data_IF_147297093992
#
_entry.id   IF_147297093992
#
_cell.length_a   1.000
_cell.length_b   1.000
_cell.length_c   1.000
_cell.angle_alpha   90.00
_cell.angle_beta   90.00
_cell.angle_gamma   90.00
#
_symmetry.space_group_name_H-M   'P 1'
#
loop_
_entity.id
_entity.type
_entity.pdbx_description
1 polymer ?
#
# COMPACT_ATOMS: atom_id res chain seq x y z
N UNK A 1 -7.75 -18.49 -13.96
CA UNK A 1 -7.15 -17.10 -14.36
C UNK A 1 -7.91 -16.00 -15.36
N UNK A 2 -9.65 -15.98 -14.92
CA UNK A 2 -10.25 -14.91 -15.19
C UNK A 2 -10.79 -14.39 -14.35
N UNK A 3 -10.51 -13.86 -12.82
CA UNK A 3 -10.77 -13.01 -11.64
C UNK A 3 -10.27 -11.62 -11.52
N UNK A 4 -9.14 -11.41 -12.32
CA UNK A 4 -8.89 -10.19 -12.09
C UNK A 4 -9.91 -8.65 -12.60
N UNK A 5 -10.23 -9.00 -13.54
CA UNK A 5 -10.60 -8.21 -14.29
C UNK A 5 -12.27 -8.28 -13.67
N UNK A 6 -12.82 -9.16 -13.25
CA UNK A 6 -14.44 -9.05 -12.51
C UNK A 6 -14.68 -8.77 -11.13
N UNK A 7 -13.36 -9.25 -10.86
CA UNK A 7 -12.77 -8.14 -9.17
C UNK A 7 -13.14 -6.83 -9.82
N UNK A 8 -12.25 -6.41 -10.16
CA UNK A 8 -12.24 -4.99 -10.66
C UNK A 8 -13.30 -3.87 -10.59
N UNK A 9 -14.42 -4.78 -11.66
CA UNK A 9 -15.55 -4.04 -12.11
C UNK A 9 -16.14 -4.23 -11.04
N UNK A 10 -16.17 -5.05 -10.16
CA UNK A 10 -17.15 -5.23 -8.96
C UNK A 10 -16.68 -4.24 -8.06
N UNK A 11 -15.92 -3.95 -7.80
CA UNK A 11 -15.16 -2.74 -6.62
C UNK A 11 -15.19 -1.80 -7.52
N UNK A 12 -15.13 -0.88 -8.79
CA UNK A 12 -15.58 0.54 -8.94
C UNK A 12 -17.12 0.45 -9.27
N UNK A 13 -17.88 -0.65 -9.35
CA UNK A 13 -19.57 -0.47 -9.22
C UNK A 13 -19.53 0.19 -7.43
N UNK A 14 -18.86 -0.63 -6.67
CA UNK A 14 -19.70 0.25 -5.38
C UNK A 14 -19.20 1.36 -5.07
N UNK A 15 -18.32 2.27 -5.42
CA UNK A 15 -17.73 3.08 -5.12
C UNK A 15 -17.77 4.45 -6.33
N UNK A 16 -17.84 4.44 -7.56
CA UNK A 16 -18.58 5.16 -8.83
C UNK A 16 -18.94 4.02 -9.73
N UNK A 17 -20.19 4.04 -9.61
CA UNK A 17 -21.29 2.90 -10.70
C UNK A 17 -21.28 3.91 -11.99
N UNK A 18 -20.94 5.18 -11.94
CA UNK A 18 -21.01 6.01 -13.35
C UNK A 18 -19.78 5.57 -14.42
N UNK A 19 -19.09 5.00 -13.17
CA UNK A 19 -17.98 5.08 -14.33
C UNK A 19 -17.99 4.74 -15.71
N UNK A 20 -16.86 4.98 -16.66
CA UNK A 20 -16.89 4.62 -18.01
C UNK A 20 -16.33 3.17 -18.20
N UNK A 21 -17.31 2.23 -18.04
CA UNK A 21 -16.91 0.78 -18.25
C UNK A 21 -16.65 0.01 -19.90
N UNK A 22 -16.90 1.16 -20.43
CA UNK A 22 -16.60 0.66 -22.01
C UNK A 22 -14.92 1.10 -22.46
N UNK A 23 -14.41 1.90 -21.25
CA UNK A 23 -12.99 2.50 -21.92
C UNK A 23 -12.96 1.34 -20.61
N UNK A 24 -12.93 1.29 -19.73
CA UNK A 24 -12.04 0.03 -18.83
C UNK A 24 -12.06 -1.48 -19.48
N UNK A 25 -13.11 -1.75 -20.67
CA UNK A 25 -13.38 -3.19 -21.14
C UNK A 25 -12.16 -2.39 -21.76
N UNK A 26 -11.99 -1.66 -22.84
CA UNK A 26 -11.20 -1.67 -24.12
C UNK A 26 -9.91 -1.20 -23.94
N UNK A 27 -9.65 -0.82 -22.81
CA UNK A 27 -8.07 -0.77 -21.73
C UNK A 27 -7.57 -2.42 -21.59
N UNK A 28 -8.73 -3.49 -20.90
CA UNK A 28 -8.03 -4.51 -20.89
C UNK A 28 -8.34 -5.29 -21.87
N UNK A 29 -9.26 -4.99 -22.71
CA UNK A 29 -8.25 -6.16 -24.07
C UNK A 29 -7.37 -5.48 -24.48
N UNK A 30 -6.71 -4.39 -25.10
CA UNK A 30 -5.84 -3.76 -25.29
C UNK A 30 -4.92 -4.10 -24.77
N UNK A 31 -4.72 -4.14 -23.38
CA UNK A 31 -3.83 -4.76 -22.23
C UNK A 31 -3.52 -6.00 -22.53
N UNK A 32 -4.65 -7.30 -22.71
CA UNK A 32 -4.50 -8.61 -23.11
C UNK A 32 -4.13 -9.07 -24.60
N UNK A 33 -4.28 -8.05 -25.59
CA UNK A 33 -3.61 -8.18 -26.45
C UNK A 33 -2.26 -8.40 -26.87
N UNK A 34 -2.13 -6.44 -26.30
CA UNK A 34 -0.28 -5.83 -26.40
C UNK A 34 0.56 -7.00 -25.44
N UNK A 35 0.48 -7.69 -24.70
CA UNK A 35 0.59 -8.45 -23.67
C UNK A 35 0.98 -9.88 -24.05
N UNK A 36 0.07 -9.98 -25.26
CA UNK A 36 -0.47 -11.64 -25.69
C UNK A 36 1.15 -12.48 -25.73
N UNK A 37 1.11 -13.45 -25.36
CA UNK A 37 2.26 -14.68 -25.24
C UNK A 37 3.70 -14.02 -24.24
N UNK A 38 3.47 -12.89 -23.71
CA UNK A 38 4.10 -12.21 -22.18
C UNK A 38 4.37 -12.92 -21.03
N UNK A 39 4.92 -13.42 -20.44
CA UNK A 39 4.99 -14.22 -19.53
C UNK A 39 5.69 -13.22 -18.39
N UNK A 40 4.99 -13.86 -16.76
CA UNK A 40 6.13 -13.11 -15.63
C UNK A 40 6.82 -13.86 -15.19
N UNK A 41 8.16 -13.33 -14.88
CA UNK A 41 9.18 -14.44 -14.20
C UNK A 41 8.32 -15.24 -13.28
N UNK A 42 7.19 -15.15 -12.75
CA UNK A 42 6.25 -16.09 -11.93
C UNK A 42 5.62 -17.29 -13.04
N UNK A 43 5.47 -17.15 -13.94
CA UNK A 43 4.99 -18.19 -14.89
C UNK A 43 3.45 -17.62 -15.43
N UNK A 44 3.38 -16.70 -14.57
CA UNK A 44 1.53 -16.47 -15.04
C UNK A 44 1.96 -15.36 -15.86
N UNK A 45 0.54 -15.50 -16.74
CA UNK A 45 0.36 -14.72 -17.99
C UNK A 45 0.58 -13.04 -17.66
N UNK A 46 1.34 -12.36 -18.55
CA UNK A 46 1.51 -10.50 -17.93
C UNK A 46 0.67 -9.84 -17.49
N UNK A 47 -1.20 -10.02 -18.50
CA UNK A 47 -1.93 -9.63 -18.12
C UNK A 47 -2.22 -9.27 -16.72
N UNK A 48 -1.89 -10.59 -15.62
CA UNK A 48 -2.18 -10.62 -14.15
C UNK A 48 -1.32 -9.52 -13.72
N UNK A 49 -0.61 -8.71 -13.79
CA UNK A 49 0.15 -7.67 -13.34
C UNK A 49 -0.67 -6.02 -13.32
N UNK A 50 -0.92 -5.84 -14.99
CA UNK A 50 -1.74 -4.46 -15.06
C UNK A 50 -3.19 -4.66 -14.36
N UNK A 51 -3.93 -6.08 -14.13
CA UNK A 51 -4.90 -5.96 -13.64
C UNK A 51 -5.19 -5.98 -11.65
N UNK A 52 -3.95 -6.29 -11.46
CA UNK A 52 -3.37 -6.31 -10.10
C UNK A 52 -3.11 -4.96 -9.47
N UNK A 53 -2.83 -4.14 -10.49
CA UNK A 53 -2.14 -2.28 -10.29
C UNK A 53 -3.27 -1.70 -10.66
N UNK A 54 -4.35 -2.12 -11.20
CA UNK A 54 -5.78 -1.38 -11.28
C UNK A 54 -6.77 -1.93 -9.85
N UNK A 55 -6.59 -3.05 -9.59
CA UNK A 55 -7.22 -3.23 -8.20
C UNK A 55 -6.94 -2.96 -7.14
N UNK A 56 -5.42 -2.38 -7.12
CA UNK A 56 -5.03 -1.80 -5.68
C UNK A 56 -5.72 -0.51 -6.05
N UNK A 57 -5.65 0.08 -7.23
CA UNK A 57 -5.72 1.56 -7.83
C UNK A 57 -7.83 1.58 -7.25
N UNK A 58 -8.28 1.14 -7.62
CA UNK A 58 -9.88 0.64 -6.94
C UNK A 58 -9.97 0.43 -5.50
N UNK A 59 -9.14 -0.30 -5.03
CA UNK A 59 -9.04 -0.58 -3.67
C UNK A 59 -8.88 1.22 -2.53
N UNK A 60 -8.09 2.28 -3.42
CA UNK A 60 -7.61 3.79 -3.02
C UNK A 60 -8.82 4.36 -3.68
N UNK A 61 -9.96 4.15 -4.20
CA UNK A 61 -11.23 4.50 -4.59
C UNK A 61 -11.03 5.81 -6.00
N UNK A 62 -10.17 5.32 -6.53
CA UNK A 62 -9.20 6.12 -7.59
C UNK A 62 -10.52 6.65 -8.83
N UNK A 63 -10.58 7.68 -9.56
CA UNK A 63 -11.42 7.66 -10.86
C UNK A 63 -10.74 6.71 -11.97
N UNK A 64 -12.17 6.76 -13.01
CA UNK A 64 -12.06 6.07 -13.93
C UNK A 64 -10.76 5.75 -14.79
N UNK A 65 -10.38 7.31 -15.21
CA UNK A 65 -8.94 7.36 -15.93
C UNK A 65 -7.36 7.07 -15.15
N UNK A 66 -7.83 7.28 -13.79
CA UNK A 66 -6.33 6.40 -13.26
C UNK A 66 -6.68 5.10 -13.22
N UNK A 67 -7.63 4.21 -13.33
CA UNK A 67 -7.59 2.90 -13.64
C UNK A 67 -7.29 2.53 -14.76
N UNK A 68 -7.97 3.35 -15.68
CA UNK A 68 -7.44 3.03 -17.22
C UNK A 68 -6.13 3.36 -17.43
N UNK A 69 -5.73 4.20 -16.70
CA UNK A 69 -4.01 4.43 -16.75
C UNK A 69 -3.26 3.12 -16.02
N UNK A 70 -3.94 3.17 -15.25
CA UNK A 70 -3.04 1.84 -14.45
C UNK A 70 -2.95 0.14 -15.11
N UNK A 71 -4.11 0.11 -15.81
CA UNK A 71 -4.28 -1.31 -16.49
C UNK A 71 -3.16 -1.05 -17.94
N UNK A 72 -3.09 0.43 -18.54
CA UNK A 72 -2.05 0.45 -19.46
C UNK A 72 -0.52 0.64 -19.12
N UNK A 73 -0.01 0.86 -17.87
CA UNK A 73 0.73 1.86 -17.97
C UNK A 73 2.34 1.23 -17.92
N UNK A 74 1.85 -0.10 -18.07
CA UNK A 74 3.04 -0.59 -18.96
C UNK A 74 3.24 -1.05 -20.46
N UNK A 75 2.44 -0.63 -21.29
CA UNK A 75 2.10 -0.80 -22.49
C UNK A 75 2.95 -0.10 -23.40
N UNK A 76 3.55 0.94 -23.00
CA UNK A 76 4.67 1.75 -23.81
C UNK A 76 5.88 1.06 -23.34
N UNK A 77 6.11 0.82 -22.82
CA UNK A 77 7.86 0.35 -22.23
C UNK A 77 8.12 -1.09 -22.69
N UNK A 78 6.81 -1.97 -22.68
CA UNK A 78 6.88 -3.26 -22.96
C UNK A 78 6.22 -3.83 -23.89
N UNK A 79 5.51 -2.99 -25.21
CA UNK A 79 5.28 -3.32 -26.24
C UNK A 79 5.08 -2.46 -27.43
N UNK A 80 5.02 -2.82 -28.67
CA UNK A 80 5.10 -1.81 -29.76
C UNK A 80 4.24 -0.73 -29.82
N UNK A 81 3.63 -0.42 -28.76
CA UNK A 81 2.24 0.42 -28.43
C UNK A 81 2.97 1.85 -28.28
N UNK A 82 2.78 3.25 -29.13
CA UNK A 82 3.04 4.62 -28.72
C UNK A 82 2.18 5.49 -28.22
N UNK A 83 2.98 6.61 -27.69
CA UNK A 83 2.09 7.69 -26.82
C UNK A 83 1.17 8.36 -27.54
N UNK A 84 1.33 8.09 -28.99
CA UNK A 84 0.24 8.79 -29.73
C UNK A 84 -0.95 7.57 -29.89
N UNK A 85 -0.72 6.27 -29.97
CA UNK A 85 -1.63 5.65 -30.04
C UNK A 85 -2.57 5.28 -28.63
N UNK A 86 -1.89 5.40 -27.63
CA UNK A 86 -2.56 5.34 -26.68
C UNK A 86 -3.53 7.13 -26.12
N UNK A 87 -3.17 8.44 -26.77
CA UNK A 87 -3.45 9.23 -27.02
C UNK A 87 -5.01 9.10 -27.94
N UNK A 88 -5.19 8.98 -28.99
CA UNK A 88 -5.88 8.67 -30.23
C UNK A 88 -7.12 7.58 -29.37
N UNK A 89 -6.77 6.16 -28.72
CA UNK A 89 -7.43 5.48 -28.38
C UNK A 89 -8.36 5.94 -27.16
N UNK A 90 -7.65 6.72 -25.85
CA UNK A 90 -8.67 6.44 -24.72
C UNK A 90 -8.44 8.26 -24.47
N UNK A 91 -7.42 9.00 -25.35
CA UNK A 91 -7.89 10.66 -25.30
C UNK A 91 -6.19 11.40 -24.41
N UNK A 92 -6.30 12.33 -24.12
CA UNK A 92 -5.09 13.12 -23.88
C UNK A 92 -4.55 13.17 -22.10
N UNK A 93 -5.81 12.76 -21.46
CA UNK A 93 -5.54 12.65 -19.83
C UNK A 93 -5.01 11.52 -19.91
N UNK A 94 -5.49 10.23 -20.14
CA UNK A 94 -5.25 8.55 -20.00
C UNK A 94 -3.11 8.76 -20.34
N UNK A 95 -3.37 9.82 -21.69
CA UNK A 95 -1.98 9.20 -22.22
C UNK A 95 -0.77 10.08 -21.24
N UNK A 96 -1.48 11.05 -20.72
CA UNK A 96 -0.20 12.02 -20.35
C UNK A 96 -0.11 11.34 -18.76
N UNK A 97 -1.11 10.69 -18.47
CA UNK A 97 -0.60 9.87 -17.43
C UNK A 97 -0.10 8.35 -17.25
N UNK A 98 -0.04 7.79 -18.62
CA UNK A 98 0.39 6.41 -18.66
C UNK A 98 1.87 7.20 -19.26
N UNK A 99 2.37 8.03 -20.12
CA UNK A 99 3.43 8.79 -20.12
C UNK A 99 4.25 9.12 -18.74
N UNK A 100 3.77 9.79 -17.69
CA UNK A 100 4.00 10.01 -16.72
C UNK A 100 4.86 9.02 -15.65
N UNK A 101 4.12 8.02 -15.61
CA UNK A 101 3.89 6.62 -15.22
C UNK A 101 5.81 6.01 -16.05
N UNK A 102 5.73 6.11 -17.34
CA UNK A 102 6.73 5.10 -17.86
C UNK A 102 7.91 6.54 -17.56
N UNK A 103 7.66 7.58 -17.55
CA UNK A 103 9.01 8.88 -17.07
C UNK A 103 9.95 8.41 -16.08
N UNK A 104 9.03 8.35 -15.04
CA UNK A 104 9.45 8.01 -13.76
C UNK A 104 10.24 6.74 -13.74
N UNK A 105 9.56 6.11 -14.62
CA UNK A 105 10.65 4.82 -14.52
C UNK A 105 12.15 4.73 -14.68
N UNK A 106 12.08 5.44 -15.96
CA UNK A 106 13.61 5.55 -16.84
C UNK A 106 14.61 6.63 -16.33
N UNK A 107 14.36 7.28 -14.81
CA UNK A 107 15.26 7.97 -14.58
C UNK A 107 16.80 7.01 -13.96
N UNK A 108 17.63 7.71 -14.57
CA UNK A 108 18.94 6.59 -14.31
C UNK A 108 19.08 7.00 -12.99
N UNK A 109 19.84 5.88 -12.28
CA UNK A 109 20.33 5.99 -10.96
C UNK A 109 21.86 6.15 -11.04
N UNK A 110 22.54 6.85 -10.27
CA UNK A 110 23.80 7.43 -10.01
C UNK A 110 23.86 7.99 -8.80
N UNK A 111 24.79 7.40 -7.85
CA UNK A 111 25.12 7.75 -6.22
C UNK A 111 24.30 8.15 -5.37
N UNK A 112 25.03 8.14 -4.13
CA UNK A 112 23.53 7.53 -2.73
C UNK A 112 23.02 8.52 -1.98
N UNK A 113 23.61 10.04 -2.35
CA UNK A 113 23.19 10.85 -1.19
C UNK A 113 22.53 12.27 -1.89
N UNK A 114 23.03 12.72 -2.78
CA UNK A 114 22.27 13.99 -3.57
C UNK A 114 21.45 13.69 -4.32
N UNK A 115 21.70 12.49 -5.01
CA UNK A 115 20.15 12.09 -5.83
C UNK A 115 18.92 11.72 -4.99
N UNK A 116 19.09 11.15 -3.52
CA UNK A 116 17.80 10.99 -2.99
C UNK A 116 16.65 12.43 -2.97
N UNK A 117 17.69 13.52 -2.77
CA UNK A 117 16.40 14.38 -2.48
C UNK A 117 16.51 14.79 -4.03
N UNK A 118 17.13 14.71 -5.06
CA UNK A 118 17.08 14.89 -6.69
C UNK A 118 15.22 14.42 -7.02
N UNK A 119 15.44 12.75 -6.56
CA UNK A 119 14.61 11.98 -7.22
C UNK A 119 13.54 12.02 -6.38
N UNK A 120 13.38 12.51 -5.05
CA UNK A 120 12.30 13.26 -3.90
C UNK A 120 11.77 14.14 -5.00
N UNK A 121 12.94 15.46 -5.34
CA UNK A 121 12.47 16.63 -5.95
C UNK A 121 11.96 16.63 -7.06
N UNK A 122 12.31 15.84 -8.27
CA UNK A 122 11.41 15.21 -9.70
C UNK A 122 10.45 14.60 -9.32
N UNK A 123 10.22 13.73 -8.47
CA UNK A 123 8.65 12.76 -8.06
C UNK A 123 7.89 13.87 -7.71
N UNK A 124 8.40 15.13 -6.91
CA UNK A 124 7.60 15.82 -6.16
C UNK A 124 7.26 17.12 -7.62
N UNK A 125 8.06 17.59 -8.87
CA UNK A 125 7.54 17.66 -9.72
C UNK A 125 6.31 16.83 -11.03
N UNK A 126 6.74 15.27 -10.44
CA UNK A 126 5.78 14.94 -11.16
C UNK A 126 4.26 14.83 -10.38
N UNK A 127 4.08 15.04 -8.98
CA UNK A 127 3.37 15.06 -7.91
C UNK A 127 2.40 16.69 -8.49
N UNK A 128 3.19 17.43 -8.34
CA UNK A 128 2.75 18.90 -9.00
C UNK A 128 2.20 19.02 -10.12
N UNK A 129 1.77 18.52 -10.94
CA UNK A 129 1.22 17.78 -12.18
C UNK A 129 -0.14 17.06 -12.02
N UNK A 130 0.03 15.89 -11.44
CA UNK A 130 -0.98 14.89 -11.68
C UNK A 130 -0.72 14.10 -10.25
N UNK A 131 -1.39 14.05 -9.16
CA UNK A 131 -0.90 12.99 -7.99
C UNK A 131 -1.60 11.28 -8.62
N UNK A 132 -2.20 11.25 -9.64
CA UNK A 132 -2.62 10.11 -10.23
C UNK A 132 -1.52 9.08 -10.62
N UNK A 133 -0.81 9.64 -11.35
CA UNK A 133 0.60 9.36 -11.38
C UNK A 133 1.68 8.44 -10.54
N UNK A 134 1.86 9.32 -9.20
CA UNK A 134 2.30 8.54 -8.23
C UNK A 134 1.68 7.44 -7.32
N UNK A 135 0.73 7.58 -7.96
CA UNK A 135 -0.76 6.15 -7.20
C UNK A 135 -0.76 5.47 -7.96
N UNK A 136 -0.53 5.37 -9.26
CA UNK A 136 -0.27 4.11 -10.28
C UNK A 136 1.19 3.58 -10.23
N UNK A 137 2.19 4.34 -9.95
CA UNK A 137 3.47 4.05 -9.36
C UNK A 137 3.41 3.59 -8.23
N UNK A 138 3.19 4.02 -7.22
CA UNK A 138 3.08 2.85 -5.65
C UNK A 138 2.28 1.85 -5.86
N UNK A 139 1.01 1.58 -6.79
CA UNK A 139 0.34 0.20 -7.04
C UNK A 139 1.30 -0.89 -7.36
N UNK A 140 1.87 -0.19 -8.79
CA UNK A 140 2.62 -0.84 -9.78
C UNK A 140 3.79 -1.72 -8.31
N UNK A 141 4.43 -0.79 -7.32
CA UNK A 141 5.72 -0.76 -7.13
C UNK A 141 5.15 -1.84 -5.88
N UNK A 142 4.15 -1.93 -4.99
CA UNK A 142 3.33 -3.02 -4.43
C UNK A 142 3.21 -4.16 -4.68
N UNK A 143 2.81 -3.97 -5.73
CA UNK A 143 2.49 -5.31 -6.92
C UNK A 143 3.71 -5.94 -6.95
N UNK A 144 4.85 -5.67 -7.59
CA UNK A 144 6.10 -5.52 -7.59
C UNK A 144 6.91 -6.26 -6.57
N UNK A 145 6.41 -5.89 -5.69
CA UNK A 145 6.95 -6.49 -4.11
C UNK A 145 6.38 -7.29 -3.59
N UNK A 146 5.11 -7.64 -3.78
CA UNK A 146 4.09 -8.64 -3.28
C UNK A 146 4.64 -10.48 -4.44
N UNK A 147 5.14 -9.99 -5.54
CA UNK A 147 5.54 -11.03 -6.60
C UNK A 147 7.33 -10.98 -6.30
N UNK A 148 7.87 -10.28 -5.59
CA UNK A 148 9.15 -10.41 -5.74
C UNK A 148 10.46 -11.83 -5.09
N UNK A 149 9.49 -12.40 -5.19
CA UNK A 149 10.00 -13.97 -4.21
C UNK A 149 10.83 -14.70 -6.19
N UNK A 150 10.24 -14.10 -7.00
CA UNK A 150 10.50 -14.87 -8.32
C UNK A 150 11.71 -14.74 -9.42
N UNK A 151 12.29 -13.16 -8.85
CA UNK A 151 13.38 -12.61 -9.36
C UNK A 151 14.23 -13.13 -8.69
N UNK A 152 15.90 -12.72 -9.32
CA UNK A 152 17.07 -13.33 -8.79
C UNK A 152 17.14 -12.50 -7.36
N UNK A 153 17.96 -13.15 -6.25
CA UNK A 153 17.99 -12.16 -4.47
C UNK A 153 18.76 -11.29 -4.84
N UNK A 154 19.31 -10.95 -5.66
CA UNK A 154 20.14 -9.71 -5.95
C UNK A 154 19.46 -8.48 -6.49
N UNK A 155 18.64 -8.41 -7.17
CA UNK A 155 17.57 -7.72 -7.47
C UNK A 155 16.07 -7.77 -6.52
N UNK A 156 15.92 -8.39 -5.60
CA UNK A 156 15.11 -8.81 -4.65
C UNK A 156 15.63 -7.46 -3.23
N UNK A 157 17.40 -8.21 -3.06
CA UNK A 157 17.49 -6.35 -2.14
C UNK A 157 17.53 -5.23 -2.80
N UNK A 158 18.36 -4.71 -4.16
CA UNK A 158 17.89 -4.17 -4.47
C UNK A 158 16.18 -2.96 -4.69
N UNK A 159 15.38 -3.84 -5.22
CA UNK A 159 14.46 -3.29 -5.25
C UNK A 159 13.32 -3.35 -3.67
N UNK A 160 14.09 -4.09 -2.49
CA UNK A 160 13.60 -3.89 -1.78
C UNK A 160 13.66 -2.63 -0.65
N UNK A 161 15.19 -2.44 -0.90
CA UNK A 161 15.95 -1.12 -0.49
C UNK A 161 15.39 -0.28 -0.89
N UNK A 162 15.14 -0.41 -2.27
CA UNK A 162 14.82 1.31 -2.97
C UNK A 162 13.38 1.61 -2.47
N UNK A 163 12.29 0.28 -2.43
CA UNK A 163 11.26 0.55 -1.84
C UNK A 163 11.36 0.87 -0.63
N UNK A 164 12.11 0.76 0.54
CA UNK A 164 11.86 1.17 1.98
C UNK A 164 12.29 2.65 1.92
N UNK A 165 13.55 3.13 0.74
CA UNK A 165 14.19 4.18 1.02
C UNK A 165 13.40 5.73 0.37
N UNK A 166 12.23 4.87 -0.77
CA UNK A 166 11.67 5.89 -1.62
C UNK A 166 10.45 5.80 -1.46
N UNK A 167 9.93 4.56 -1.68
CA UNK A 167 8.06 4.55 -2.03
C UNK A 167 7.76 4.29 -1.01
N UNK A 168 8.23 3.81 0.16
CA UNK A 168 7.53 4.13 1.61
C UNK A 168 7.27 5.30 2.01
N UNK A 169 8.44 6.05 2.10
CA UNK A 169 7.93 7.40 2.73
C UNK A 169 7.36 8.16 1.83
N UNK A 170 7.53 8.23 0.52
CA UNK A 170 6.35 8.80 -0.09
C UNK A 170 4.92 8.51 -0.23
N UNK A 171 4.58 7.30 0.20
CA UNK A 171 3.01 6.66 0.51
C UNK A 171 2.59 7.34 1.97
N UNK A 172 3.72 7.26 3.21
CA UNK A 172 3.56 8.15 4.00
C UNK A 172 3.07 9.72 3.87
N UNK A 173 4.02 10.30 2.79
CA UNK A 173 3.80 11.53 2.66
C UNK A 173 2.17 11.86 2.20
N UNK A 174 1.80 10.99 1.29
CA UNK A 174 0.46 10.71 1.10
C UNK A 174 -0.68 10.58 2.18
N UNK A 175 -0.33 10.01 3.14
CA UNK A 175 -1.44 9.32 4.02
C UNK A 175 -1.77 8.40 3.75
N UNK A 176 -1.09 7.88 2.96
CA UNK A 176 -1.37 6.35 2.39
C UNK A 176 -0.99 5.41 3.21
N UNK A 177 -1.48 4.97 4.50
CA UNK A 177 -0.89 4.24 5.30
C UNK A 177 -0.62 2.57 5.25
N UNK A 178 -1.93 2.46 4.65
CA UNK A 178 -2.31 0.81 4.18
C UNK A 178 -0.93 0.38 3.10
N UNK A 179 -0.81 1.27 1.97
CA UNK A 179 0.45 0.89 1.29
C UNK A 179 1.73 0.73 1.60
N UNK A 180 1.89 2.25 2.73
CA UNK A 180 3.47 2.17 3.25
C UNK A 180 3.74 1.02 4.22
N UNK A 181 2.88 0.67 5.06
CA UNK A 181 3.19 -0.13 6.25
C UNK A 181 2.91 -2.07 5.23
N UNK A 182 2.23 -2.01 4.13
CA UNK A 182 2.80 -3.34 3.33
C UNK A 182 4.19 -3.37 2.43
N UNK A 183 4.82 -2.27 2.17
CA UNK A 183 5.98 -2.15 1.18
C UNK A 183 7.01 -2.35 2.25
N UNK A 184 6.71 -1.44 3.59
CA UNK A 184 7.84 -1.52 5.07
C UNK A 184 8.10 -3.12 5.50
N UNK A 185 7.00 -3.65 5.46
CA UNK A 185 7.07 -5.23 5.92
C UNK A 185 7.48 -5.91 4.77
N UNK A 186 7.12 -5.82 3.32
CA UNK A 186 7.98 -6.80 2.35
C UNK A 186 9.36 -6.54 2.06
N UNK A 187 9.92 -5.37 2.23
CA UNK A 187 10.94 -4.70 2.03
C UNK A 187 11.94 -5.20 3.16
N UNK A 188 11.48 -5.48 4.53
CA UNK A 188 11.76 -6.05 5.74
C UNK A 188 11.96 -7.98 5.20
N UNK A 189 11.27 -8.05 4.70
CA UNK A 189 11.09 -9.63 4.44
C UNK A 189 12.53 -10.18 3.50
N UNK A 190 12.82 -9.30 2.66
CA UNK A 190 13.38 -9.44 1.69
C UNK A 190 15.12 -8.84 2.25
N UNK A 191 15.27 -8.01 3.24
CA UNK A 191 16.57 -7.28 3.31
C UNK A 191 16.75 -8.06 4.95
N UNK A 192 15.79 -8.37 5.84
CA UNK A 192 16.60 -9.32 6.68
C UNK A 192 15.93 -10.31 6.95
N UNK A 193 15.98 -11.32 6.33
CA UNK A 193 14.72 -12.60 6.21
C UNK A 193 15.10 -12.82 7.23
N UNK A 194 15.95 -13.13 8.40
CA UNK A 194 16.29 -13.89 9.66
C UNK A 194 15.33 -12.79 10.73
N UNK A 195 15.88 -11.33 10.55
CA UNK A 195 14.71 -10.48 11.53
C UNK A 195 13.31 -10.47 11.27
N UNK A 196 12.91 -10.84 10.00
CA UNK A 196 11.54 -10.88 9.60
C UNK A 196 11.05 -11.87 9.96
N UNK A 197 11.61 -13.13 10.12
CA UNK A 197 10.85 -14.67 10.17
C UNK A 197 10.87 -14.76 11.82
N UNK A 198 12.23 -14.40 12.59
CA UNK A 198 12.37 -14.21 13.59
C UNK A 198 11.26 -13.48 14.68
N UNK A 199 11.01 -12.45 13.95
CA UNK A 199 9.72 -11.22 14.67
C UNK A 199 8.26 -12.15 14.30
N UNK A 200 8.12 -12.57 13.34
CA UNK A 200 6.90 -13.30 12.73
C UNK A 200 6.72 -14.36 14.16
N UNK A 201 7.63 -15.69 13.99
CA UNK A 201 7.55 -16.24 15.26
C UNK A 201 7.32 -16.71 16.47
N UNK A 202 7.71 -15.03 16.57
CA UNK A 202 7.99 -14.69 18.04
C UNK A 202 6.38 -14.02 18.59
N UNK A 203 5.81 -13.53 17.83
CA UNK A 203 4.95 -12.86 17.79
C UNK A 203 3.54 -13.85 18.06
N UNK A 204 3.49 -14.99 16.78
CA UNK A 204 2.45 -15.94 16.82
C UNK A 204 2.51 -16.74 17.90
N UNK A 205 3.71 -16.94 18.38
CA UNK A 205 3.74 -18.02 19.65
C UNK A 205 2.77 -17.38 20.88
N UNK A 206 2.69 -15.81 21.00
CA UNK A 206 2.16 -15.50 22.13
C UNK A 206 0.52 -14.76 21.45
N UNK A 207 -0.05 -15.03 20.12
CA UNK A 207 -0.88 -14.46 19.15
C UNK A 207 -2.37 -15.10 20.00
N UNK A 208 -2.69 -15.87 20.59
CA UNK A 208 -3.94 -16.13 20.94
C UNK A 208 -4.20 -14.94 22.50
N UNK A 209 -2.96 -15.82 23.70
CA UNK A 209 -2.98 -14.72 24.98
C UNK A 209 -3.26 -13.25 24.58
N UNK A 210 -2.36 -12.70 23.38
CA UNK A 210 -2.66 -11.01 23.08
C UNK A 210 -4.19 -11.27 22.61
N UNK A 211 -4.54 -11.41 21.41
CA UNK A 211 -5.57 -11.61 21.00
C UNK A 211 -7.19 -11.79 21.78
N UNK A 212 -6.63 -12.55 23.00
CA UNK A 212 -8.18 -12.53 24.05
C UNK A 212 -7.58 -11.32 25.07
N UNK A 213 -6.59 -11.18 25.35
CA UNK A 213 -6.30 -9.91 26.04
C UNK A 213 -6.90 -8.45 25.70
N UNK A 214 -6.73 -8.28 24.25
CA UNK A 214 -7.17 -7.29 23.52
C UNK A 214 -8.69 -6.69 23.62
N UNK A 215 -9.31 -8.67 23.07
CA UNK A 215 -10.65 -8.48 23.44
C UNK A 215 -11.96 -8.65 24.66
N UNK A 216 -10.73 -8.70 25.67
CA UNK A 216 -11.15 -7.98 27.33
C UNK A 216 -11.33 -6.42 27.12
N UNK A 217 -10.23 -5.81 26.52
CA UNK A 217 -9.81 -4.52 26.64
C UNK A 217 -11.14 -4.06 25.87
N UNK A 218 -11.26 -4.70 24.19
CA UNK A 218 -12.10 -3.86 23.35
C UNK A 218 -13.28 -3.85 23.85
N UNK A 219 -13.69 -4.88 24.46
CA UNK A 219 -15.14 -5.03 25.32
C UNK A 219 -15.32 -4.62 26.45
N UNK A 220 -14.50 -4.46 27.44
CA UNK A 220 -14.38 -3.20 28.54
C UNK A 220 -14.51 -1.91 28.08
N UNK A 221 -13.92 -1.56 26.99
CA UNK A 221 -14.07 -0.47 26.47
C UNK A 221 -15.56 -0.09 25.78
N UNK A 222 -15.98 -0.95 25.26
CA UNK A 222 -17.33 -0.94 24.87
C UNK A 222 -18.22 -1.04 25.90
N UNK A 223 -18.22 -1.49 26.83
CA UNK A 223 -19.17 -1.28 27.86
C UNK A 223 -19.60 -0.05 28.36
N UNK A 224 -18.09 0.44 28.58
CA UNK A 224 -17.89 1.71 29.40
C UNK A 224 -18.52 2.69 28.28
N UNK A 225 -18.65 2.79 27.36
CA UNK A 225 -18.85 3.75 25.85
C UNK A 225 -20.23 3.51 26.00
N UNK A 226 -21.03 2.78 26.35
CA UNK A 226 -22.37 2.32 26.40
C UNK A 226 -23.02 3.14 27.16
N UNK A 227 -22.45 2.87 28.66
CA UNK A 227 -22.82 3.42 30.41
C UNK A 227 -22.97 4.83 29.96
N UNK A 228 -21.73 5.27 29.22
CA UNK A 228 -22.23 7.03 28.96
C UNK A 228 -22.90 7.65 28.08
N UNK A 229 -23.67 6.54 27.23
CA UNK A 229 -24.61 6.84 26.04
C UNK A 229 -23.84 7.35 24.95
N UNK A 230 -22.27 6.90 24.80
CA UNK A 230 -21.60 7.17 23.39
C UNK A 230 -21.25 5.90 22.50
N UNK A 231 -21.98 5.95 21.20
CA UNK A 231 -21.69 5.17 20.13
C UNK A 231 -20.25 5.36 19.80
N UNK A 232 -19.55 4.49 20.32
CA UNK A 232 -18.22 4.00 19.74
C UNK A 232 -17.74 2.73 18.80
N UNK A 233 -17.40 2.64 17.60
CA UNK A 233 -16.42 1.99 16.97
C UNK A 233 -15.33 1.34 17.14
N UNK A 234 -15.00 -0.04 18.04
CA UNK A 234 -14.03 -0.67 18.86
C UNK A 234 -13.13 -1.85 18.00
N UNK A 235 -12.07 -1.75 17.28
CA UNK A 235 -11.19 -2.59 17.16
C UNK A 235 -10.08 -2.56 17.68
N UNK A 236 -9.22 -3.95 17.50
CA UNK A 236 -8.06 -4.46 17.75
C UNK A 236 -7.14 -4.01 16.56
N UNK A 237 -6.08 -3.03 16.75
CA UNK A 237 -5.47 -2.97 15.35
C UNK A 237 -3.70 -3.37 15.89
N UNK A 238 -3.63 -4.49 15.29
CA UNK A 238 -2.20 -5.14 14.88
C UNK A 238 -1.16 -4.38 14.30
N UNK A 239 0.19 -4.20 15.45
CA UNK A 239 1.34 -3.32 14.76
C UNK A 239 1.85 -4.09 13.58
N UNK A 240 2.18 -3.45 12.35
CA UNK A 240 3.09 -3.85 11.26
C UNK A 240 4.18 -4.27 12.30
N UNK A 241 5.24 -5.10 11.16
CA UNK A 241 6.32 -5.83 11.55
C UNK A 241 7.69 -5.11 11.49
N UNK A 242 7.80 -4.57 10.30
CA UNK A 242 8.50 -3.11 10.31
C UNK A 242 8.64 -1.94 10.83
N UNK A 243 7.56 -1.69 11.98
CA UNK A 243 7.19 -0.79 12.69
C UNK A 243 7.91 -1.09 14.04
N UNK A 244 7.86 -2.58 14.58
CA UNK A 244 8.29 -2.99 15.70
C UNK A 244 9.70 -3.45 15.34
N UNK A 245 10.63 -3.81 14.29
CA UNK A 245 11.94 -4.40 14.07
C UNK A 245 12.34 -2.73 13.85
N UNK A 246 12.20 -1.66 13.21
CA UNK A 246 12.59 -0.39 13.75
C UNK A 246 12.66 -0.09 14.89
N UNK A 247 11.41 -0.10 16.27
CA UNK A 247 11.75 -0.02 17.49
C UNK A 247 12.77 -0.89 18.55
N UNK A 248 13.15 -1.89 18.01
CA UNK A 248 13.64 -2.96 18.59
C UNK A 248 15.32 -2.52 18.16
N UNK A 249 15.82 -2.07 16.81
CA UNK A 249 17.10 -1.94 16.48
C UNK A 249 17.17 -0.31 16.95
N UNK A 250 16.08 0.71 16.81
CA UNK A 250 16.45 2.19 17.36
C UNK A 250 16.57 2.05 19.05
N UNK A 251 15.93 0.98 19.70
CA UNK A 251 15.78 1.54 21.15
C UNK A 251 16.46 -0.09 21.94
N UNK A 252 17.08 -0.56 20.84
CA UNK A 252 18.17 -2.03 21.31
C UNK A 252 17.18 -2.63 22.92
N UNK A 253 15.84 -3.00 22.61
CA UNK A 253 14.92 -3.98 22.75
C UNK A 253 14.79 -5.12 22.52
N UNK A 254 14.38 -5.74 23.72
CA UNK A 254 13.66 -7.31 22.82
C UNK A 254 12.24 -6.65 22.77
N UNK A 255 11.49 -8.07 22.23
CA UNK A 255 10.62 -8.28 21.90
C UNK A 255 9.64 -7.75 22.76
N UNK A 256 9.89 -8.49 24.20
CA UNK A 256 9.27 -8.78 25.40
C UNK A 256 9.36 -7.26 26.01
N UNK A 257 10.25 -6.42 25.99
CA UNK A 257 10.16 -4.56 26.70
C UNK A 257 9.33 -3.65 25.77
N UNK A 258 9.06 -4.36 24.67
CA UNK A 258 8.32 -3.60 23.53
C UNK A 258 6.49 -3.99 24.36
N UNK A 259 6.58 -3.17 25.48
CA UNK A 259 4.68 -3.52 25.74
C UNK A 259 3.71 -2.91 24.99
N UNK A 260 4.23 -1.76 23.63
CA UNK A 260 2.93 -1.46 22.58
C UNK A 260 2.98 -2.56 21.90
N UNK A 261 3.12 -3.53 21.57
CA UNK A 261 2.57 -4.44 20.31
C UNK A 261 1.66 -4.55 19.54
N UNK A 262 0.29 -4.13 20.41
CA UNK A 262 -0.92 -3.87 20.37
C UNK A 262 -1.24 -2.63 20.47
N UNK A 263 -2.79 -1.98 20.20
CA UNK A 263 -3.05 -0.56 20.08
C UNK A 263 -4.71 -1.46 20.03
N UNK A 264 -5.56 -0.54 20.54
CA UNK A 264 -6.93 -0.52 20.66
C UNK A 264 -7.36 0.79 19.63
N UNK A 265 -7.81 1.00 18.51
CA UNK A 265 -8.87 2.24 18.27
C UNK A 265 -10.19 2.29 18.32
N UNK A 266 -10.42 3.47 18.56
CA UNK A 266 -11.92 4.30 18.95
C UNK A 266 -12.38 4.74 18.08
N UNK A 267 -13.33 4.81 17.18
CA UNK A 267 -13.77 5.47 16.37
C UNK A 267 -15.32 5.73 16.87
N UNK A 268 -15.43 7.53 16.97
CA UNK A 268 -16.60 7.98 17.57
C UNK A 268 -16.74 9.11 16.74
N UNK A 269 -17.95 9.96 16.67
CA UNK A 269 -18.54 10.89 15.69
C UNK A 269 -17.96 12.36 16.14
N UNK A 270 -17.60 12.49 17.22
CA UNK A 270 -17.24 14.29 17.33
C UNK A 270 -16.24 13.64 18.38
N UNK A 271 -15.27 15.00 18.27
CA UNK A 271 -14.23 15.39 18.72
C UNK A 271 -14.74 15.33 20.47
N UNK A 272 -16.12 15.88 20.83
CA UNK A 272 -16.05 15.76 22.37
C UNK A 272 -15.85 14.53 23.02
N UNK A 273 -16.61 13.46 21.97
CA UNK A 273 -16.69 12.01 22.56
C UNK A 273 -15.10 11.45 22.51
N UNK A 274 -14.48 11.87 21.80
CA UNK A 274 -13.16 11.41 22.03
C UNK A 274 -12.17 12.07 22.94
N UNK A 275 -12.57 13.34 23.66
CA UNK A 275 -12.26 13.23 24.70
C UNK A 275 -12.77 12.45 26.17
N UNK A 276 -13.71 12.74 26.30
CA UNK A 276 -14.83 12.12 26.78
C UNK A 276 -14.15 10.21 27.05
N UNK A 277 -14.25 9.63 26.22
CA UNK A 277 -13.49 8.41 25.96
C UNK A 277 -12.07 8.20 26.11
N UNK A 278 -11.19 9.36 25.76
CA UNK A 278 -10.13 9.54 26.59
C UNK A 278 -10.03 9.27 28.32
N UNK A 279 -10.76 10.26 28.59
CA UNK A 279 -10.89 10.69 29.68
C UNK A 279 -11.13 9.01 30.90
N UNK A 280 -11.93 8.48 29.97
CA UNK A 280 -12.62 7.03 30.79
C UNK A 280 -11.63 5.97 30.16
N UNK A 281 -10.74 6.19 29.44
CA UNK A 281 -9.54 4.95 29.12
C UNK A 281 -8.70 5.19 30.21
N UNK A 282 -8.47 6.51 30.31
CA UNK A 282 -7.36 6.86 31.77
C UNK A 282 -7.79 6.38 32.88
N UNK A 283 -9.15 6.70 33.34
CA UNK A 283 -9.78 6.14 34.64
C UNK A 283 -9.71 4.52 34.46
N UNK A 284 -9.88 3.66 34.08
CA UNK A 284 -9.41 2.59 33.37
C UNK A 284 -8.35 1.71 33.33
N UNK A 285 -7.39 2.44 33.50
CA UNK A 285 -6.02 1.90 32.73
C UNK A 285 -5.32 3.25 33.17
N UNK A 286 -3.68 3.03 34.22
CA UNK A 286 -3.04 3.91 34.37
C UNK A 286 -2.31 3.96 33.67
N UNK A 287 -1.88 5.52 33.03
CA UNK A 287 -1.65 5.84 31.82
C UNK A 287 -0.02 5.57 32.48
N UNK A 288 0.77 5.49 31.00
CA UNK A 288 2.11 5.74 31.38
C UNK A 288 2.39 6.89 31.26
N UNK A 289 2.92 7.11 32.30
CA UNK A 289 3.57 8.37 32.28
C UNK A 289 5.14 8.55 31.73
N UNK A 290 5.35 9.60 31.12
CA UNK A 290 6.94 9.82 30.65
C UNK A 290 7.86 9.86 31.24
N UNK A 291 8.32 8.68 31.35
CA UNK A 291 9.70 8.50 32.16
C UNK A 291 10.69 8.85 31.16
#
# INVERSE_FOLDING_TARGET
MGDGYTRLIKRIKKYNPNCDFVLIEKAHNLSLEAHNGQQRESGDPFIVHPMEVANILADLELDCTAIVAGILHDIVEDTSYTFEQIKENFGDEVASLVDGVTKLGKIPYTTKEELQAENLRKMFLAMAKDIRVILIKLADRLHNMRTLKYIPEEKQVEKAKETLEIYAPLAHRLGISKIKWELEDLSLRYLDPKGYYGLVNKIAKKRREREAYISEIVKTIHEKTAEIGIEAEIEGRPKHFYSIYRKMVQQNKTLEQIYDLFAVRVIVSTVKDCYAVLGLVHEIYKHAGKI
#
